data_IF_985905179084
#
_entry.id   IF_985905179084
#
_cell.length_a   1.000
_cell.length_b   1.000
_cell.length_c   1.000
_cell.angle_alpha   90.00
_cell.angle_beta   90.00
_cell.angle_gamma   90.00
#
_symmetry.space_group_name_H-M   'P 1'
#
loop_
_entity.id
_entity.type
_entity.pdbx_description
1 polymer ?
#
# COMPACT_ATOMS: atom_id res chain seq x y z
N UNK A 1 -17.54 21.23 -2.79
CA UNK A 1 -17.02 21.08 -0.90
C UNK A 1 -15.70 21.63 -0.92
N UNK A 2 -14.82 22.02 -1.20
CA UNK A 2 -13.40 22.85 -1.15
C UNK A 2 -14.23 24.16 -0.52
N UNK A 3 -14.83 24.46 -0.51
CA UNK A 3 -15.51 25.98 0.11
C UNK A 3 -15.81 26.29 1.75
N UNK A 4 -16.49 24.45 1.96
CA UNK A 4 -17.43 24.15 2.98
C UNK A 4 -15.48 24.21 3.97
N UNK A 5 -14.54 23.37 3.70
CA UNK A 5 -13.88 23.19 4.40
C UNK A 5 -12.99 24.31 4.37
N UNK A 6 -13.00 25.32 3.75
CA UNK A 6 -11.92 26.81 3.43
C UNK A 6 -12.59 27.41 4.39
N UNK A 7 -13.96 27.67 4.50
CA UNK A 7 -15.37 28.52 5.63
C UNK A 7 -14.93 28.31 6.90
N UNK A 8 -14.64 26.68 7.07
CA UNK A 8 -14.61 26.09 8.35
C UNK A 8 -16.09 26.05 9.00
N UNK A 9 -17.01 25.27 8.13
CA UNK A 9 -18.29 25.06 8.10
C UNK A 9 -18.27 23.92 9.35
N UNK A 10 -18.91 23.55 10.12
CA UNK A 10 -19.52 22.55 11.20
C UNK A 10 -19.53 20.99 10.46
N UNK A 11 -18.94 20.04 11.49
CA UNK A 11 -18.58 18.81 11.00
C UNK A 11 -20.05 18.22 10.57
N UNK A 12 -21.50 18.61 10.75
CA UNK A 12 -22.62 18.25 10.81
C UNK A 12 -22.95 18.85 9.80
N UNK A 13 -22.78 20.30 9.26
CA UNK A 13 -23.05 20.68 7.89
C UNK A 13 -22.31 20.53 6.63
N UNK A 14 -20.96 20.38 6.97
CA UNK A 14 -20.11 19.17 5.88
C UNK A 14 -20.82 17.83 5.98
N UNK A 15 -21.05 17.24 6.82
CA UNK A 15 -21.77 15.43 6.31
C UNK A 15 -22.70 15.62 6.43
N UNK A 16 -23.81 16.26 6.32
CA UNK A 16 -25.08 16.59 5.32
C UNK A 16 -24.80 16.81 3.86
N UNK A 17 -24.14 17.76 3.81
CA UNK A 17 -23.68 18.05 2.06
C UNK A 17 -23.29 16.91 1.29
N UNK A 18 -22.28 16.03 2.27
CA UNK A 18 -21.65 14.66 1.70
C UNK A 18 -22.74 13.73 1.42
N UNK A 19 -23.61 13.48 2.29
CA UNK A 19 -24.80 12.56 2.45
C UNK A 19 -25.93 12.78 0.88
N UNK A 20 -25.83 14.49 1.10
CA UNK A 20 -26.60 14.91 -0.34
C UNK A 20 -25.92 14.86 -1.60
N UNK A 21 -25.00 14.55 -1.76
CA UNK A 21 -24.17 14.58 -2.72
C UNK A 21 -23.90 13.20 -3.25
N UNK A 22 -23.64 12.03 -2.24
CA UNK A 22 -23.22 10.46 -2.26
C UNK A 22 -25.05 10.18 -2.43
N UNK A 23 -25.82 10.62 -2.21
CA UNK A 23 -27.55 10.33 -3.01
C UNK A 23 -27.68 10.85 -4.60
N UNK A 24 -27.37 12.21 -4.66
CA UNK A 24 -27.26 12.77 -6.15
C UNK A 24 -26.71 11.90 -6.76
N UNK A 25 -25.26 11.60 -6.34
CA UNK A 25 -24.00 11.36 -7.88
C UNK A 25 -23.33 10.10 -6.95
N UNK A 26 -24.24 8.59 -6.50
CA UNK A 26 -22.86 7.80 -5.47
C UNK A 26 -21.67 7.56 -6.38
N UNK A 27 -21.23 7.30 -7.98
CA UNK A 27 -20.01 7.14 -7.98
C UNK A 27 -19.05 8.14 -8.61
N UNK A 28 -19.76 8.96 -7.74
CA UNK A 28 -18.73 10.63 -7.83
C UNK A 28 -17.95 10.49 -6.82
N UNK A 29 -15.97 9.28 -6.89
CA UNK A 29 -15.37 9.68 -6.00
C UNK A 29 -14.76 10.65 -5.47
N UNK A 30 -15.06 12.17 -5.80
CA UNK A 30 -14.49 13.20 -5.69
C UNK A 30 -15.25 13.99 -4.10
N UNK A 31 -16.01 13.50 -4.19
CA UNK A 31 -16.91 13.55 -2.34
C UNK A 31 -16.15 12.83 -1.46
N UNK A 32 -15.83 11.67 -1.55
CA UNK A 32 -15.41 10.90 -0.55
C UNK A 32 -13.51 11.55 -0.42
N UNK A 33 -12.64 11.74 -1.78
CA UNK A 33 -11.62 12.45 -1.43
C UNK A 33 -11.70 13.77 -0.83
N UNK A 34 -12.76 14.62 -0.95
CA UNK A 34 -13.46 16.13 -0.26
C UNK A 34 -13.46 15.62 1.05
N UNK A 35 -13.87 14.45 1.23
CA UNK A 35 -14.30 14.19 2.83
C UNK A 35 -13.27 13.70 3.38
N UNK A 36 -12.37 12.67 3.06
CA UNK A 36 -10.75 12.30 3.41
C UNK A 36 -9.89 13.29 3.88
N UNK A 37 -10.20 14.02 3.04
CA UNK A 37 -9.52 15.73 2.88
C UNK A 37 -9.83 16.14 4.16
N UNK A 38 -10.93 16.88 4.31
CA UNK A 38 -11.80 17.52 5.26
C UNK A 38 -11.76 16.44 6.78
N UNK A 39 -11.52 15.23 6.95
CA UNK A 39 -10.70 14.44 7.87
C UNK A 39 -9.63 14.50 8.48
N UNK A 40 -8.56 14.73 7.94
CA UNK A 40 -6.71 14.65 8.00
C UNK A 40 -6.68 15.64 9.53
N UNK A 41 -5.87 14.89 10.16
CA UNK A 41 -5.81 15.86 11.43
C UNK A 41 -5.22 17.17 11.11
N UNK A 42 -4.32 17.64 10.51
CA UNK A 42 -4.21 19.23 10.22
C UNK A 42 -5.50 20.27 10.07
N UNK A 43 -6.66 19.44 9.76
CA UNK A 43 -7.64 20.32 9.30
C UNK A 43 -8.25 19.74 10.99
N UNK A 44 -9.86 18.92 10.32
CA UNK A 44 -10.89 18.58 11.38
C UNK A 44 -10.73 17.18 12.36
N UNK A 45 -10.48 16.55 11.25
CA UNK A 45 -10.24 15.19 12.05
C UNK A 45 -9.15 14.46 12.74
N UNK A 46 -9.49 13.46 13.42
CA UNK A 46 -8.40 12.77 14.42
C UNK A 46 -7.44 12.01 13.94
N UNK A 47 -6.22 11.44 13.91
CA UNK A 47 -5.58 10.65 13.45
C UNK A 47 -6.27 9.17 13.33
N UNK A 48 -6.17 8.65 12.02
CA UNK A 48 -6.97 7.28 12.00
C UNK A 48 -8.15 7.31 11.13
N UNK A 49 -8.97 8.60 11.32
CA UNK A 49 -10.36 9.10 11.34
C UNK A 49 -11.06 9.00 9.40
N UNK A 50 -9.66 9.26 8.43
CA UNK A 50 -10.49 9.31 7.20
C UNK A 50 -10.48 7.91 6.71
N UNK A 51 -9.17 7.27 7.25
CA UNK A 51 -8.76 5.80 6.76
C UNK A 51 -9.91 5.50 7.27
N UNK A 52 -10.78 4.98 8.67
CA UNK A 52 -11.71 4.15 9.32
C UNK A 52 -13.32 4.75 8.52
N UNK A 53 -13.54 6.07 7.75
CA UNK A 53 -14.54 6.56 7.39
C UNK A 53 -14.38 5.85 6.02
N UNK A 54 -13.50 6.00 5.06
CA UNK A 54 -13.22 5.44 4.17
C UNK A 54 -13.94 4.13 3.77
N UNK A 55 -13.18 3.01 4.68
CA UNK A 55 -13.83 1.68 5.11
C UNK A 55 -15.06 1.35 4.62
N UNK A 56 -15.88 2.77 5.93
CA UNK A 56 -17.31 2.53 6.04
C UNK A 56 -18.14 2.76 4.30
N UNK A 57 -17.36 3.45 3.66
CA UNK A 57 -17.91 3.84 2.30
C UNK A 57 -17.75 2.97 1.25
N UNK A 58 -16.86 2.00 1.50
CA UNK A 58 -16.63 0.53 0.62
C UNK A 58 -18.07 -0.74 0.23
N UNK A 59 -18.67 -0.86 1.31
CA UNK A 59 -19.90 -1.23 0.63
C UNK A 59 -20.89 -0.33 0.60
N UNK A 60 -21.09 0.80 0.66
CA UNK A 60 -22.82 1.27 0.04
C UNK A 60 -22.81 1.30 -1.18
N UNK A 61 -24.27 0.86 -1.23
CA UNK A 61 -25.19 0.62 -2.63
C UNK A 61 -24.69 1.86 -3.50
N UNK A 62 -24.61 1.36 -5.05
CA UNK A 62 -24.27 1.86 -6.28
C UNK A 62 -22.98 3.11 -5.81
N UNK A 63 -22.04 2.59 -5.27
CA UNK A 63 -20.99 3.49 -5.21
C UNK A 63 -19.94 2.51 -6.23
N UNK A 64 -18.54 2.78 -6.05
CA UNK A 64 -17.52 2.16 -6.50
C UNK A 64 -16.76 1.23 -5.93
N UNK A 65 -16.65 1.37 -4.17
CA UNK A 65 -16.40 0.84 -3.39
C UNK A 65 -14.61 0.44 -3.61
N UNK A 66 -14.51 -0.22 -3.84
CA UNK A 66 -12.31 -0.61 -3.38
C UNK A 66 -11.74 0.72 -4.60
N UNK A 67 -12.59 0.54 -5.83
CA UNK A 67 -11.98 1.84 -6.64
C UNK A 67 -12.16 2.99 -5.73
N UNK A 68 -13.12 3.47 -5.13
CA UNK A 68 -13.33 5.29 -4.46
C UNK A 68 -12.45 5.49 -3.50
N UNK A 69 -11.92 3.99 -2.94
CA UNK A 69 -10.96 3.38 -1.76
C UNK A 69 -9.63 4.04 -2.30
N UNK A 70 -9.38 3.11 -3.28
CA UNK A 70 -7.86 3.63 -4.08
C UNK A 70 -7.67 4.90 -4.49
N UNK A 71 -8.54 5.56 -5.08
CA UNK A 71 -8.51 7.28 -5.73
C UNK A 71 -8.19 8.07 -4.62
N UNK A 72 -9.32 7.75 -2.92
CA UNK A 72 -8.67 8.37 -2.39
C UNK A 72 -7.41 8.57 -2.00
N UNK A 73 -6.94 7.15 -1.59
CA UNK A 73 -5.10 7.01 -1.19
C UNK A 73 -4.48 7.90 -2.27
N UNK A 74 -4.93 7.44 -3.29
CA UNK A 74 -4.18 8.34 -4.23
C UNK A 74 -3.73 9.44 -4.16
N UNK A 75 -5.23 10.18 -4.40
CA UNK A 75 -5.43 11.89 -3.96
C UNK A 75 -4.67 12.22 -2.71
N UNK A 76 -4.82 11.37 -1.14
CA UNK A 76 -4.03 12.19 -0.14
C UNK A 76 -2.68 11.61 -0.33
N UNK A 77 -2.28 11.07 -1.36
CA UNK A 77 -0.86 10.73 -1.01
C UNK A 77 0.03 11.47 -0.70
N UNK A 78 -0.04 12.69 -1.72
CA UNK A 78 1.08 13.82 -1.74
C UNK A 78 0.86 14.80 -0.35
N UNK A 79 0.08 14.12 0.59
CA UNK A 79 0.06 14.91 2.30
C UNK A 79 1.37 14.31 2.79
N UNK A 80 1.15 12.98 2.18
CA UNK A 80 2.76 12.02 3.48
C UNK A 80 4.16 11.62 2.30
N UNK A 81 5.01 11.55 2.97
CA UNK A 81 6.18 10.86 1.93
C UNK A 81 5.98 9.71 2.04
N UNK A 82 5.58 8.67 2.38
CA UNK A 82 4.98 7.53 2.24
C UNK A 82 3.61 7.04 2.71
N UNK A 83 2.30 6.80 2.38
CA UNK A 83 1.20 6.94 2.70
C UNK A 83 1.12 5.83 3.53
N UNK A 84 1.41 4.53 3.57
CA UNK A 84 1.65 3.52 4.09
C UNK A 84 2.42 3.06 5.19
N UNK A 85 3.37 3.99 5.26
CA UNK A 85 4.21 4.09 6.43
C UNK A 85 3.77 5.09 7.19
N UNK A 86 3.02 5.73 7.13
CA UNK A 86 3.04 7.03 7.56
C UNK A 86 0.72 7.35 7.97
N UNK A 87 0.75 6.45 7.60
CA UNK A 87 -1.37 6.19 7.77
C UNK A 87 -1.36 4.66 8.05
N UNK A 88 -2.91 4.59 8.62
CA UNK A 88 -3.71 3.55 8.08
C UNK A 88 -4.11 3.08 7.06
N UNK A 89 -3.73 3.68 5.69
CA UNK A 89 -4.31 3.14 4.65
C UNK A 89 -3.84 1.71 4.05
N UNK A 90 -4.66 1.09 3.89
CA UNK A 90 -4.64 -0.71 3.41
C UNK A 90 -3.73 -0.80 1.96
N UNK A 91 -2.71 -1.44 1.89
CA UNK A 91 -2.36 -1.45 0.70
C UNK A 91 -3.24 -2.58 0.22
N UNK A 92 -3.43 -3.85 0.73
CA UNK A 92 -4.37 -4.51 0.28
C UNK A 92 -5.62 -4.09 -0.58
N UNK A 93 -6.73 -3.36 -0.13
CA UNK A 93 -7.55 -3.11 -0.16
C UNK A 93 -7.06 -1.61 -1.43
N UNK A 94 -6.13 -0.56 -1.43
CA UNK A 94 -5.65 -0.18 -2.57
C UNK A 94 -5.42 -0.64 -3.91
N UNK A 95 -4.79 -2.08 -3.77
CA UNK A 95 -4.61 -2.56 -4.67
C UNK A 95 -5.67 -3.54 -5.32
N UNK A 96 -6.70 -3.74 -4.57
CA UNK A 96 -7.56 -4.61 -5.44
C UNK A 96 -8.59 -3.55 -6.01
N UNK A 97 -8.33 -2.06 -5.27
CA UNK A 97 -9.12 -1.23 -6.33
C UNK A 97 -8.57 -0.73 -7.46
N UNK A 98 -7.12 -0.32 -7.89
CA UNK A 98 -6.62 -0.29 -8.88
C UNK A 98 -6.75 -1.58 -9.67
N UNK A 99 -6.77 -3.10 -9.27
CA UNK A 99 -7.03 -4.07 -10.41
C UNK A 99 -8.65 -3.53 -10.46
N UNK A 100 -9.52 -3.47 -10.18
CA UNK A 100 -10.61 -2.97 -10.59
C UNK A 100 -11.03 -1.71 -11.27
N UNK A 101 -10.23 -0.86 -10.92
CA UNK A 101 -9.98 0.59 -12.36
C UNK A 101 -8.87 -0.33 -13.56
N UNK A 102 -8.08 -1.56 -13.73
CA UNK A 102 -7.28 -1.68 -14.43
C UNK A 102 -8.42 -2.79 -15.57
N UNK A 103 -9.16 -3.41 -14.86
CA UNK A 103 -10.28 -4.23 -15.52
C UNK A 103 -11.42 -3.13 -16.28
N UNK A 104 -11.83 -1.75 -15.71
CA UNK A 104 -12.61 -1.14 -16.61
C UNK A 104 -12.24 0.02 -17.13
N UNK A 105 -10.59 -0.04 -17.10
CA UNK A 105 -9.94 0.89 -17.94
C UNK A 105 -8.27 0.73 -18.51
N UNK A 106 -8.52 -0.17 -19.01
CA UNK A 106 -7.18 -1.22 -19.24
C UNK A 106 -6.18 -0.73 -20.37
N UNK A 107 -6.80 0.64 -20.90
CA UNK A 107 -5.56 1.48 -21.44
C UNK A 107 -5.07 2.64 -21.05
N UNK A 108 -5.46 2.60 -19.82
CA UNK A 108 -5.12 3.70 -18.99
C UNK A 108 -3.70 3.66 -18.39
N UNK A 109 -2.57 4.34 -19.23
CA UNK A 109 -1.82 4.50 -18.76
C UNK A 109 -1.43 5.29 -17.36
N UNK A 110 -2.43 6.00 -16.96
CA UNK A 110 -2.27 7.14 -15.94
C UNK A 110 -2.46 6.03 -14.53
N UNK A 111 -3.86 5.35 -14.43
CA UNK A 111 -3.66 4.01 -13.51
C UNK A 111 -2.96 2.86 -13.91
N UNK A 112 -2.31 2.89 -14.55
CA UNK A 112 -1.23 1.67 -14.83
C UNK A 112 0.21 2.62 -14.09
N UNK A 113 0.66 3.80 -14.45
CA UNK A 113 1.56 4.30 -13.43
C UNK A 113 1.34 4.62 -11.83
N UNK A 114 0.16 5.01 -12.12
CA UNK A 114 -0.09 4.98 -10.94
C UNK A 114 0.05 3.80 -9.84
N UNK A 115 -0.27 2.66 -10.05
CA UNK A 115 -0.76 1.33 -9.57
C UNK A 115 0.72 1.08 -9.50
N UNK A 116 1.70 0.92 -10.25
CA UNK A 116 3.17 0.92 -9.87
C UNK A 116 3.53 1.27 -8.71
N UNK A 117 3.56 2.91 -9.21
CA UNK A 117 4.10 3.75 -7.94
C UNK A 117 3.47 3.12 -6.44
N UNK A 118 2.66 2.74 -6.55
CA UNK A 118 1.76 2.20 -4.91
C UNK A 118 2.07 1.15 -4.98
N UNK A 119 2.62 0.28 -5.69
CA UNK A 119 3.10 -1.21 -5.42
C UNK A 119 4.44 -0.66 -4.84
N UNK A 120 5.36 -0.01 -5.82
CA UNK A 120 6.85 0.71 -4.99
C UNK A 120 6.65 1.07 -3.35
N UNK A 121 5.45 2.02 -3.43
CA UNK A 121 5.37 2.45 -1.90
C UNK A 121 5.14 1.48 -0.80
N UNK A 122 4.43 0.71 -0.94
CA UNK A 122 4.05 -0.58 -0.41
C UNK A 122 4.78 -1.36 -0.24
N UNK A 123 6.34 -1.64 -0.71
CA UNK A 123 7.21 -2.41 -0.92
C UNK A 123 6.87 -3.67 -1.53
N UNK A 124 5.92 -3.74 -2.46
CA UNK A 124 5.71 -4.96 -3.33
C UNK A 124 5.97 -5.13 -4.39
N UNK A 125 7.23 -5.65 -4.18
CA UNK A 125 8.51 -5.57 -5.04
C UNK A 125 7.97 -6.63 -6.16
N UNK A 126 7.45 -8.06 -6.54
CA UNK A 126 6.92 -8.71 -7.20
C UNK A 126 5.63 -7.76 -8.06
N UNK A 127 4.50 -7.64 -7.72
CA UNK A 127 3.98 -6.95 -8.53
C UNK A 127 4.12 -5.51 -9.29
N UNK A 128 5.08 -4.60 -8.55
CA UNK A 128 6.27 -3.63 -9.01
C UNK A 128 6.60 -4.31 -10.31
N UNK A 129 7.42 -4.97 -10.18
CA UNK A 129 8.47 -5.98 -11.36
C UNK A 129 7.37 -6.37 -12.77
N UNK A 130 6.20 -6.74 -12.46
CA UNK A 130 5.10 -6.85 -13.37
C UNK A 130 4.69 -5.75 -14.35
N UNK A 131 4.38 -4.88 -12.80
CA UNK A 131 3.57 -3.41 -14.08
C UNK A 131 4.69 -2.35 -14.61
N UNK A 132 5.81 -2.62 -14.43
CA UNK A 132 7.14 -1.84 -15.06
C UNK A 132 7.14 -2.79 -15.96
N UNK A 133 7.43 -4.06 -16.38
CA UNK A 133 6.86 -4.59 -17.91
C UNK A 133 6.30 -4.30 -18.01
N UNK A 134 4.74 -3.72 -18.26
CA UNK A 134 3.74 -3.48 -18.80
C UNK A 134 4.04 -1.88 -18.80
N UNK A 135 4.28 -1.17 -18.13
CA UNK A 135 4.56 0.50 -18.35
C UNK A 135 5.04 0.41 -19.76
N UNK A 136 6.79 -0.47 -20.25
CA UNK A 136 7.87 -0.41 -21.36
C UNK A 136 8.43 0.58 -21.18
N UNK A 137 8.17 1.09 -20.18
CA UNK A 137 9.73 2.70 -19.65
C UNK A 137 8.70 3.63 -19.70
N UNK A 138 7.62 3.95 -20.04
CA UNK A 138 6.21 4.99 -20.16
C UNK A 138 6.23 5.17 -18.80
N UNK A 139 6.82 6.76 -18.81
CA UNK A 139 6.58 7.47 -17.87
C UNK A 139 6.12 8.99 -17.70
N UNK A 140 4.89 9.05 -16.90
CA UNK A 140 4.65 10.09 -16.31
C UNK A 140 4.86 10.73 -15.10
N UNK A 141 5.13 11.76 -15.65
CA UNK A 141 6.11 13.24 -14.94
C UNK A 141 4.81 13.47 -13.89
N UNK A 142 3.87 13.68 -14.37
CA UNK A 142 2.96 14.05 -12.69
C UNK A 142 2.17 12.59 -11.50
N UNK A 143 2.70 11.93 -12.24
CA UNK A 143 2.92 10.19 -11.06
C UNK A 143 4.46 10.67 -10.37
N UNK A 144 5.34 10.73 -10.99
CA UNK A 144 6.48 10.07 -10.61
C UNK A 144 7.40 11.29 -9.95
N UNK A 145 7.14 12.30 -9.92
CA UNK A 145 7.73 13.64 -9.33
C UNK A 145 9.34 13.88 -10.41
N UNK A 146 8.86 12.71 -11.35
CA UNK A 146 10.54 12.91 -12.38
C UNK A 146 11.28 11.37 -12.22
N UNK A 147 11.96 11.92 -13.47
CA UNK A 147 12.74 10.70 -13.64
C UNK A 147 13.65 9.57 -13.00
N UNK A 148 14.13 11.17 -12.01
CA UNK A 148 14.67 10.36 -10.82
C UNK A 148 14.14 9.19 -9.70
N UNK A 149 13.40 9.41 -9.41
CA UNK A 149 12.08 8.70 -8.57
C UNK A 149 11.95 7.38 -9.79
N UNK A 150 11.35 7.65 -10.48
CA UNK A 150 10.72 6.86 -11.83
C UNK A 150 12.41 5.54 -11.72
N UNK A 151 13.20 6.14 -12.09
CA UNK A 151 14.45 5.05 -12.28
C UNK A 151 14.54 4.42 -11.03
N UNK A 152 14.88 4.95 -9.66
CA UNK A 152 15.24 4.62 -8.37
C UNK A 152 14.26 3.15 -8.11
N UNK A 153 12.99 3.57 -7.96
CA UNK A 153 12.16 2.07 -8.08
C UNK A 153 11.73 1.36 -8.93
N UNK A 154 12.18 1.56 -10.24
CA UNK A 154 12.61 0.69 -11.36
C UNK A 154 13.67 -0.47 -11.38
N UNK A 155 14.75 0.42 -10.89
CA UNK A 155 15.78 -0.45 -10.58
C UNK A 155 15.53 -1.24 -9.38
N UNK A 156 15.03 -0.66 -7.89
CA UNK A 156 14.47 -1.15 -6.91
C UNK A 156 13.88 -2.62 -7.42
N UNK A 157 12.90 -2.24 -8.24
CA UNK A 157 11.63 -3.46 -8.45
C UNK A 157 12.66 -4.38 -9.04
N UNK A 158 13.54 -4.86 -10.43
CA UNK A 158 14.62 -5.26 -10.86
C UNK A 158 15.53 -6.26 -10.08
N UNK A 159 16.41 -5.29 -9.02
CA UNK A 159 17.03 -5.99 -8.35
C UNK A 159 17.41 -7.03 -7.93
N UNK A 160 18.62 -8.09 -7.71
CA UNK A 160 18.36 -9.21 -7.03
C UNK A 160 17.63 -8.62 -5.75
N UNK A 161 16.46 -10.15 -5.21
CA UNK A 161 16.37 -10.12 -3.79
C UNK A 161 17.59 -10.87 -3.40
N UNK A 162 18.18 -10.62 -2.49
CA UNK A 162 19.65 -10.99 -1.78
C UNK A 162 18.33 -11.84 -0.79
N UNK A 163 18.34 -13.29 -1.35
CA UNK A 163 17.64 -14.50 -0.47
C UNK A 163 18.57 -14.50 0.92
N UNK A 164 17.69 -13.98 2.13
CA UNK A 164 18.22 -14.70 3.38
C UNK A 164 19.16 -15.92 3.13
N UNK A 165 20.56 -15.64 3.06
CA UNK A 165 21.20 -17.02 3.29
C UNK A 165 21.01 -17.20 4.53
N UNK A 166 19.92 -17.74 4.83
CA UNK A 166 19.53 -18.44 6.57
C UNK A 166 20.65 -19.74 6.35
N UNK A 167 21.94 -19.60 6.27
CA UNK A 167 22.45 -20.86 7.52
C UNK A 167 22.65 -21.93 7.60
N UNK A 168 22.26 -22.37 6.16
CA UNK A 168 22.11 -24.14 6.35
C UNK A 168 23.63 -24.57 6.30
N UNK A 169 24.97 -23.59 6.53
CA UNK A 169 25.93 -23.85 6.63
C UNK A 169 26.45 -23.91 7.91
N UNK A 170 25.52 -23.32 8.88
CA UNK A 170 26.26 -23.49 10.32
C UNK A 170 25.39 -24.94 11.10
N UNK A 171 24.28 -25.33 10.36
CA UNK A 171 23.61 -26.68 11.32
C UNK A 171 24.57 -28.15 11.29
N UNK A 172 25.16 -27.74 10.20
CA UNK A 172 26.26 -29.57 9.96
C UNK A 172 26.96 -29.61 11.04
N UNK A 173 27.97 -28.54 10.95
CA UNK A 173 28.86 -28.48 12.10
C UNK A 173 29.25 -28.77 13.80
N UNK A 174 27.31 -28.26 13.72
CA UNK A 174 26.85 -28.26 15.33
C UNK A 174 26.95 -29.61 15.49
N UNK A 175 26.07 -30.66 14.53
CA UNK A 175 25.50 -32.17 15.06
C UNK A 175 27.04 -33.09 14.75
N UNK A 176 27.81 -32.51 13.97
CA UNK A 176 29.09 -33.14 13.88
C UNK A 176 29.90 -33.00 15.15
N UNK A 177 30.00 -32.35 15.76
CA UNK A 177 30.59 -31.98 16.93
C UNK A 177 30.35 -32.88 18.34
N UNK A 178 28.58 -32.53 17.90
CA UNK A 178 28.00 -33.53 19.20
C UNK A 178 28.13 -35.09 19.06
N UNK A 179 28.25 -35.79 18.12
CA UNK A 179 28.73 -37.48 17.48
C UNK A 179 30.06 -37.69 18.16
N UNK A 180 30.74 -36.83 18.16
CA UNK A 180 32.04 -36.79 18.51
C UNK A 180 32.22 -36.84 20.23
N UNK A 181 31.63 -36.38 20.64
CA UNK A 181 31.85 -36.39 22.58
C UNK A 181 30.98 -37.24 22.51
N UNK A 182 29.75 -37.63 22.63
CA UNK A 182 29.40 -38.96 22.51
C UNK A 182 29.75 -40.25 22.53
N UNK A 183 30.62 -40.64 21.70
CA UNK A 183 31.23 -41.62 21.36
C UNK A 183 32.76 -41.61 22.30
N UNK A 184 33.18 -40.78 22.57
CA UNK A 184 33.87 -40.81 23.72
C UNK A 184 33.45 -40.85 25.44
N UNK A 185 32.72 -40.26 25.52
CA UNK A 185 31.64 -40.88 26.64
C UNK A 185 31.51 -42.05 27.01
N UNK A 186 30.93 -42.93 26.04
CA UNK A 186 30.26 -44.40 26.15
C UNK A 186 31.43 -45.56 26.26
N UNK A 187 32.72 -44.83 26.21
CA UNK A 187 33.81 -45.21 26.33
C UNK A 187 34.61 -45.39 27.24
N UNK A 188 33.86 -44.85 28.36
CA UNK A 188 34.76 -44.61 29.81
C UNK A 188 33.61 -44.93 30.66
N UNK A 189 32.38 -45.39 30.75
CA UNK A 189 31.83 -46.19 32.11
C UNK A 189 31.55 -47.85 31.76
N UNK A 190 32.48 -48.75 31.06
CA UNK A 190 32.38 -50.15 31.30
C UNK A 190 32.91 -50.33 32.53
N UNK A 191 32.92 -50.98 33.37
CA UNK A 191 32.85 -50.96 34.73
C UNK A 191 34.28 -52.76 35.03
N UNK A 192 34.99 -52.68 36.08
CA UNK A 192 35.75 -53.64 35.68
C UNK A 192 35.08 -54.85 36.38
N UNK A 193 35.74 -56.43 35.85
CA UNK A 193 35.46 -57.47 36.72
C UNK A 193 36.60 -57.75 37.34
#
# INVERSE_FOLDING_TARGET
MTLAKGQGWSRDDFEKLFQDAKAFEPQFWGYDVAKAEYLLPRWYGQPGEWEYTLTLEIDKPKGLGLETYSRVVSALSGYYKNIFRESHASWPQTRDGFELMRQRYPASLEILSEYCQFACLADDRGLARKLFDELGGQMIAGTWGGQKDFRHYRNWAYSPQKAAIVNLGRATKTIAKRRSVREQCAARESPPV
#
